data_IF_012580975698
#
_entry.id   IF_012580975698
#
_cell.length_a   1.000
_cell.length_b   1.000
_cell.length_c   1.000
_cell.angle_alpha   90.00
_cell.angle_beta   90.00
_cell.angle_gamma   90.00
#
_symmetry.space_group_name_H-M   'P 1'
#
loop_
_entity.id
_entity.type
_entity.pdbx_description
1 polymer ?
#
# COMPACT_ATOMS: atom_id res chain seq x y z
N UNK A 1 32.25 -11.34 2.20
CA UNK A 1 32.50 -10.29 3.29
C UNK A 1 32.41 -8.86 3.12
N UNK A 2 31.85 -7.88 3.16
CA UNK A 2 31.58 -6.47 3.34
C UNK A 2 32.24 -5.70 4.35
N UNK A 3 33.03 -5.25 4.18
CA UNK A 3 33.62 -4.18 4.89
C UNK A 3 33.66 -2.30 4.55
N UNK A 4 33.11 -1.89 5.57
CA UNK A 4 32.92 -0.84 5.72
C UNK A 4 33.65 0.42 7.31
N UNK A 5 34.16 1.62 6.34
CA UNK A 5 35.27 2.02 7.61
C UNK A 5 34.19 2.88 7.73
N UNK A 6 33.94 3.57 9.15
CA UNK A 6 32.77 4.76 10.03
C UNK A 6 33.25 5.92 9.65
N UNK A 7 32.34 6.49 8.79
CA UNK A 7 32.71 8.05 8.86
C UNK A 7 31.96 9.28 9.61
N UNK A 8 31.16 8.55 10.85
CA UNK A 8 30.28 9.26 11.68
C UNK A 8 29.80 8.39 12.40
N UNK A 9 29.91 9.02 13.62
CA UNK A 9 28.99 8.17 15.07
C UNK A 9 27.32 8.03 14.73
N UNK A 10 26.80 6.79 14.35
CA UNK A 10 25.74 6.24 14.34
C UNK A 10 25.48 5.42 14.93
N UNK A 11 24.19 4.46 14.84
CA UNK A 11 24.25 3.06 14.94
C UNK A 11 24.42 2.32 14.02
N UNK A 12 24.70 1.12 14.67
CA UNK A 12 25.43 0.03 13.94
C UNK A 12 24.24 -0.58 12.36
N UNK A 13 23.14 -0.49 12.95
CA UNK A 13 21.77 -0.74 11.99
C UNK A 13 21.45 0.04 10.43
N UNK A 14 21.71 1.43 11.27
CA UNK A 14 21.58 2.82 10.39
C UNK A 14 22.94 2.65 9.50
N UNK A 15 24.05 2.96 9.80
CA UNK A 15 25.26 3.03 9.48
C UNK A 15 25.23 1.96 8.28
N UNK A 16 25.25 0.73 8.66
CA UNK A 16 25.27 -0.32 7.35
C UNK A 16 24.13 -0.01 6.56
N UNK A 17 22.84 0.21 6.77
CA UNK A 17 21.75 0.46 5.51
C UNK A 17 21.89 1.84 4.82
N UNK A 18 22.87 2.71 5.29
CA UNK A 18 22.90 4.17 4.69
C UNK A 18 24.04 3.80 4.05
N UNK A 19 25.14 3.20 4.37
CA UNK A 19 26.73 2.79 3.18
C UNK A 19 26.60 1.70 2.35
N UNK A 20 25.75 0.78 2.75
CA UNK A 20 25.72 -0.16 1.55
C UNK A 20 23.71 -0.54 0.71
N UNK A 21 24.40 -2.00 0.06
CA UNK A 21 22.88 -2.06 -0.23
C UNK A 21 22.21 -2.88 0.23
N UNK A 22 22.10 -3.08 1.75
CA UNK A 22 22.06 -3.61 2.56
C UNK A 22 20.75 -2.96 3.38
N UNK A 23 18.81 -3.52 3.37
CA UNK A 23 18.49 -2.71 3.95
C UNK A 23 18.40 -3.26 5.28
N UNK A 24 17.77 -1.92 6.37
CA UNK A 24 18.18 -1.67 7.84
C UNK A 24 17.72 -2.98 8.74
N UNK A 25 16.38 -3.31 8.05
CA UNK A 25 15.95 -5.03 8.22
C UNK A 25 17.07 -6.19 8.17
N UNK A 26 17.66 -6.61 7.26
CA UNK A 26 18.36 -7.22 6.97
C UNK A 26 19.61 -6.72 7.83
N UNK A 27 20.09 -5.29 8.32
CA UNK A 27 21.02 -4.97 8.94
C UNK A 27 21.20 -5.65 10.36
N UNK A 28 19.87 -5.63 11.02
CA UNK A 28 19.23 -5.67 12.05
C UNK A 28 19.87 -7.27 12.00
N UNK A 29 19.25 -8.00 11.35
CA UNK A 29 18.98 -9.63 11.43
C UNK A 29 20.65 -9.78 11.05
N UNK A 30 21.57 -9.68 10.48
CA UNK A 30 23.01 -9.43 10.15
C UNK A 30 23.67 -9.30 11.88
N UNK A 31 23.03 -8.78 12.31
CA UNK A 31 23.91 -8.30 13.76
C UNK A 31 23.47 -8.87 15.07
N UNK A 32 22.10 -9.30 14.71
CA UNK A 32 21.49 -10.29 15.28
C UNK A 32 21.93 -11.34 15.52
N UNK A 33 21.94 -11.91 14.20
CA UNK A 33 22.85 -13.34 13.66
C UNK A 33 24.26 -13.38 14.02
N UNK A 34 24.55 -12.46 14.82
CA UNK A 34 25.89 -12.36 14.97
C UNK A 34 27.13 -12.66 13.82
N UNK A 35 27.23 -12.22 12.72
CA UNK A 35 27.84 -12.27 11.36
C UNK A 35 28.38 -10.89 11.47
N UNK A 36 28.45 -9.70 12.19
CA UNK A 36 28.62 -8.32 12.36
C UNK A 36 29.76 -8.31 13.08
N UNK A 37 30.89 -7.82 12.68
CA UNK A 37 32.21 -7.65 13.80
C UNK A 37 32.50 -6.09 13.60
N UNK A 38 32.87 -5.54 14.64
CA UNK A 38 33.47 -4.35 14.94
C UNK A 38 35.01 -4.35 15.61
N UNK A 39 36.07 -3.49 14.69
CA UNK A 39 37.86 -3.48 15.19
C UNK A 39 38.28 -4.87 16.21
N UNK A 40 38.86 -5.36 15.42
CA UNK A 40 39.37 -6.61 15.53
C UNK A 40 38.43 -7.61 15.90
N UNK A 41 37.82 -7.85 15.19
CA UNK A 41 36.95 -9.22 15.34
C UNK A 41 35.61 -9.03 16.82
N UNK A 42 35.24 -7.73 17.13
CA UNK A 42 34.73 -7.81 18.48
C UNK A 42 32.72 -8.02 17.84
N UNK A 43 32.58 -8.99 18.44
CA UNK A 43 31.21 -9.64 17.81
C UNK A 43 30.36 -8.50 18.17
N UNK A 44 29.61 -7.94 17.15
CA UNK A 44 28.31 -7.15 17.80
C UNK A 44 26.81 -7.79 17.96
N UNK A 45 25.65 -8.39 18.90
CA UNK A 45 25.11 -8.57 18.56
C UNK A 45 23.54 -7.70 18.84
N UNK A 46 23.68 -6.11 19.48
CA UNK A 46 22.86 -5.53 19.26
C UNK A 46 23.00 -4.50 18.41
N UNK A 47 21.60 -4.75 17.79
CA UNK A 47 21.45 -3.48 16.17
C UNK A 47 21.76 -1.90 16.59
N UNK A 48 21.43 -1.67 18.14
CA UNK A 48 21.32 -0.45 18.96
C UNK A 48 22.89 0.00 19.31
N UNK A 49 23.80 -0.58 18.78
CA UNK A 49 25.77 -0.65 18.76
C UNK A 49 25.55 0.64 18.49
N UNK A 50 25.95 1.57 19.28
CA UNK A 50 26.42 2.61 18.60
C UNK A 50 28.41 2.61 18.11
N UNK A 51 28.71 2.72 16.38
CA UNK A 51 29.87 2.87 15.97
C UNK A 51 30.19 4.16 16.08
N UNK A 52 31.54 4.44 15.93
CA UNK A 52 32.23 6.02 16.16
C UNK A 52 32.92 6.20 14.88
N UNK A 53 33.58 7.08 14.30
CA UNK A 53 34.20 7.63 13.66
C UNK A 53 35.68 6.75 13.43
N UNK A 54 35.95 5.87 12.38
CA UNK A 54 37.17 5.32 12.31
C UNK A 54 37.01 3.85 12.41
N UNK A 55 36.03 3.46 12.75
CA UNK A 55 35.72 2.05 13.22
C UNK A 55 35.61 0.86 12.12
N UNK A 56 36.43 -0.23 12.05
CA UNK A 56 35.97 -0.92 10.72
C UNK A 56 35.00 -1.81 11.37
N UNK A 57 33.32 -2.05 10.14
CA UNK A 57 32.64 -2.34 10.58
C UNK A 57 32.79 -3.75 9.26
N UNK A 58 32.53 -4.91 9.68
CA UNK A 58 33.09 -6.58 8.85
C UNK A 58 31.71 -7.10 8.87
N UNK A 59 31.07 -7.57 7.84
CA UNK A 59 29.87 -8.40 7.44
C UNK A 59 30.48 -9.49 6.77
N UNK A 60 30.27 -10.45 7.76
CA UNK A 60 31.24 -12.12 7.30
C UNK A 60 30.13 -12.52 6.56
N UNK A 61 29.02 -12.80 6.45
CA UNK A 61 28.31 -13.69 5.89
C UNK A 61 26.65 -12.60 5.35
N UNK A 62 26.54 -12.47 4.27
CA UNK A 62 25.41 -12.05 4.06
C UNK A 62 24.24 -13.44 4.42
N UNK A 63 22.81 -12.39 4.77
CA UNK A 63 21.54 -13.92 4.93
C UNK A 63 21.05 -13.94 3.37
N UNK A 64 21.51 -14.85 2.98
CA UNK A 64 20.89 -15.27 1.66
C UNK A 64 19.63 -15.22 2.36
N UNK A 65 18.58 -14.58 2.26
CA UNK A 65 17.03 -14.60 2.14
C UNK A 65 17.14 -14.98 0.73
N UNK A 66 16.96 -16.82 0.37
CA UNK A 66 16.03 -16.95 -0.44
C UNK A 66 14.41 -17.12 0.12
N UNK A 67 13.76 -15.90 0.14
CA UNK A 67 12.98 -15.20 0.33
C UNK A 67 12.48 -15.82 -0.92
N UNK A 68 12.28 -16.94 -0.80
CA UNK A 68 10.98 -17.66 -1.72
C UNK A 68 9.30 -17.60 -1.64
N UNK A 69 8.89 -16.85 -2.51
CA UNK A 69 7.62 -16.39 -2.62
C UNK A 69 7.36 -17.21 -3.45
N UNK A 70 6.29 -18.74 -3.04
CA UNK A 70 5.83 -19.74 -4.07
C UNK A 70 4.98 -18.89 -4.76
N UNK A 71 4.73 -19.00 -6.29
CA UNK A 71 4.13 -19.01 -6.95
C UNK A 71 2.63 -19.91 -6.63
N UNK A 72 1.27 -18.99 -6.85
CA UNK A 72 0.42 -19.80 -6.72
C UNK A 72 -0.90 -19.69 -7.38
N UNK A 73 -1.32 -20.76 -8.28
CA UNK A 73 -2.87 -20.28 -8.88
C UNK A 73 -3.39 -19.80 -8.03
N UNK A 74 -3.80 -18.77 -8.43
CA UNK A 74 -4.68 -17.92 -7.78
C UNK A 74 -5.44 -16.92 -8.44
N UNK A 75 -6.50 -16.89 -9.13
CA UNK A 75 -7.33 -16.51 -9.88
C UNK A 75 -7.07 -15.01 -9.98
N UNK A 76 -6.70 -14.21 -10.81
CA UNK A 76 -6.67 -12.98 -10.59
C UNK A 76 -7.73 -11.92 -11.46
N UNK A 77 -8.62 -11.23 -11.01
CA UNK A 77 -9.15 -10.10 -11.88
C UNK A 77 -8.37 -9.54 -12.75
N UNK A 78 -8.21 -9.26 -13.64
CA UNK A 78 -7.49 -8.71 -14.58
C UNK A 78 -8.34 -7.74 -15.03
N UNK A 79 -8.05 -5.73 -15.27
CA UNK A 79 -9.00 -5.35 -15.69
C UNK A 79 -8.57 -4.85 -17.22
N UNK A 80 -7.22 -4.38 -17.18
CA UNK A 80 -6.25 -4.05 -18.01
C UNK A 80 -5.23 -4.73 -18.25
N UNK A 81 -4.09 -5.01 -19.37
CA UNK A 81 -3.23 -5.46 -19.43
C UNK A 81 -2.31 -4.90 -20.87
N UNK A 82 -1.50 -4.59 -20.69
CA UNK A 82 -0.54 -4.47 -21.78
C UNK A 82 1.12 -5.47 -21.95
N UNK A 83 2.14 -4.51 -22.33
CA UNK A 83 3.52 -5.46 -22.20
C UNK A 83 4.25 -4.65 -21.21
N UNK A 84 3.78 -3.45 -20.83
CA UNK A 84 4.12 -2.45 -19.35
C UNK A 84 3.73 -3.00 -18.39
N UNK A 85 2.23 -2.80 -18.33
CA UNK A 85 1.55 -2.66 -16.67
C UNK A 85 0.16 -3.50 -16.97
N UNK A 86 -0.07 -4.39 -15.79
CA UNK A 86 -1.85 -4.72 -15.50
C UNK A 86 -2.27 -3.41 -14.64
N UNK A 87 -3.18 -4.46 -14.81
CA UNK A 87 -4.19 -3.58 -13.26
C UNK A 87 -5.33 -4.72 -12.77
N UNK A 88 -4.93 -4.69 -11.54
CA UNK A 88 -5.64 -5.98 -10.83
C UNK A 88 -7.13 -5.22 -10.65
N UNK A 89 -7.78 -6.03 -10.55
CA UNK A 89 -9.22 -5.47 -9.11
C UNK A 89 -9.19 -6.63 -8.79
N UNK A 90 -8.50 -5.99 -7.01
CA UNK A 90 -8.27 -7.00 -5.86
C UNK A 90 -9.64 -7.08 -5.10
N UNK A 91 -10.05 -8.32 -4.58
CA UNK A 91 -10.82 -8.78 -4.10
C UNK A 91 -10.62 -7.84 -2.73
N UNK A 92 -11.96 -7.70 -1.30
CA UNK A 92 -11.64 -7.69 -0.43
C UNK A 92 -10.87 -8.92 0.27
N UNK A 93 -10.23 -8.83 1.37
CA UNK A 93 -9.77 -10.04 2.30
C UNK A 93 -8.25 -10.39 1.56
N UNK A 94 -8.12 -10.16 0.37
CA UNK A 94 -6.51 -10.34 0.34
C UNK A 94 -6.08 -9.53 0.64
N UNK A 95 -4.53 -10.04 0.69
CA UNK A 95 -3.27 -9.26 1.08
C UNK A 95 -2.58 -9.14 -0.22
N UNK A 96 -1.77 -8.12 -0.33
CA UNK A 96 -0.89 -7.45 -1.42
C UNK A 96 0.03 -8.57 -1.70
N UNK A 97 0.84 -8.25 -0.85
CA UNK A 97 2.45 -8.88 -0.77
C UNK A 97 2.82 -9.86 0.57
N UNK A 98 3.43 -10.50 0.57
CA UNK A 98 3.44 -11.83 1.75
C UNK A 98 3.76 -10.73 3.22
N UNK A 99 3.26 -11.25 4.02
CA UNK A 99 3.05 -10.37 5.44
C UNK A 99 3.04 -11.55 6.85
N UNK A 100 3.38 -11.54 7.92
CA UNK A 100 3.08 -12.65 8.75
C UNK A 100 1.29 -13.18 9.01
N UNK A 101 1.59 -14.43 8.97
CA UNK A 101 0.32 -15.28 8.78
C UNK A 101 -0.28 -15.22 7.06
N UNK A 102 -0.04 -14.77 5.98
CA UNK A 102 0.11 -14.63 5.08
C UNK A 102 0.91 -14.78 4.01
N UNK A 103 1.72 -16.21 4.06
CA UNK A 103 2.23 -16.42 3.16
C UNK A 103 2.76 -16.63 1.69
N UNK A 104 1.60 -17.78 1.37
CA UNK A 104 1.21 -18.30 0.07
C UNK A 104 -0.18 -17.83 -0.42
N UNK A 105 -0.71 -16.54 0.11
CA UNK A 105 -2.17 -16.30 -0.25
C UNK A 105 -2.22 -15.04 -0.75
N UNK A 106 -1.54 -14.68 -1.31
CA UNK A 106 -1.44 -13.17 -1.41
C UNK A 106 -1.75 -13.15 -2.89
N UNK A 107 -1.68 -11.41 -3.20
CA UNK A 107 -1.97 -10.70 -4.56
C UNK A 107 -0.69 -10.89 -5.57
N UNK A 108 0.47 -11.15 -5.16
CA UNK A 108 2.18 -11.61 -5.29
C UNK A 108 1.97 -12.77 -5.71
N UNK A 109 1.66 -13.72 -4.82
CA UNK A 109 1.81 -14.96 -5.70
C UNK A 109 0.88 -15.56 -6.06
N UNK A 110 -0.06 -15.11 -6.55
CA UNK A 110 -0.85 -15.20 -7.91
C UNK A 110 -0.23 -14.68 -9.16
N UNK A 111 0.05 -13.33 -8.90
CA UNK A 111 1.06 -12.28 -9.78
C UNK A 111 2.28 -13.56 -10.53
N UNK A 112 2.76 -13.86 -9.64
CA UNK A 112 4.40 -14.45 -10.13
C UNK A 112 3.84 -15.78 -10.70
N UNK A 113 2.74 -16.34 -10.44
CA UNK A 113 2.13 -17.39 -11.20
C UNK A 113 1.71 -17.12 -12.67
N UNK A 114 1.01 -16.02 -12.46
CA UNK A 114 0.49 -16.05 -13.80
C UNK A 114 1.79 -14.70 -14.89
N UNK A 115 2.65 -14.24 -13.89
CA UNK A 115 3.13 -13.30 -15.08
C UNK A 115 4.61 -13.81 -15.23
N UNK A 116 5.33 -14.93 -14.12
CA UNK A 116 6.35 -15.69 -14.06
C UNK A 116 7.67 -14.88 -13.74
N UNK A 117 8.21 -14.47 -14.83
CA UNK A 117 9.35 -13.88 -14.57
C UNK A 117 9.17 -12.10 -15.20
N UNK A 118 8.13 -12.17 -15.62
CA UNK A 118 7.26 -10.80 -16.16
C UNK A 118 6.68 -9.61 -15.64
N UNK A 119 8.13 -9.56 -14.10
CA UNK A 119 7.45 -8.57 -13.23
C UNK A 119 8.96 -7.74 -12.98
N UNK A 120 8.58 -6.66 -12.61
CA UNK A 120 9.62 -5.91 -11.58
C UNK A 120 10.27 -6.25 -10.38
N UNK A 121 11.62 -6.54 -10.50
CA UNK A 121 12.33 -6.50 -8.95
C UNK A 121 12.59 -5.65 -8.42
N UNK A 122 12.20 -4.23 -8.68
CA UNK A 122 12.83 -2.65 -8.28
C UNK A 122 12.16 -2.69 -6.44
N UNK A 123 11.49 -2.76 -5.84
CA UNK A 123 11.17 -3.32 -4.66
C UNK A 123 11.76 -4.47 -4.23
N UNK A 124 12.17 -5.21 -4.53
CA UNK A 124 13.01 -6.44 -4.07
C UNK A 124 12.00 -7.91 -4.20
N UNK A 125 12.52 -8.76 -4.08
CA UNK A 125 11.74 -10.32 -4.19
C UNK A 125 10.50 -10.40 -2.98
N UNK A 126 9.78 -9.77 -2.69
CA UNK A 126 8.64 -9.59 -1.29
C UNK A 126 7.68 -9.04 -1.98
N UNK A 127 8.27 -7.83 -3.14
CA UNK A 127 6.88 -7.22 -3.89
C UNK A 127 7.37 -6.78 -5.31
N UNK A 128 7.18 -7.81 -6.27
CA UNK A 128 7.63 -7.75 -7.65
C UNK A 128 6.33 -7.58 -8.66
N UNK A 129 6.61 -5.99 -9.00
CA UNK A 129 5.94 -5.53 -10.14
C UNK A 129 5.03 -4.12 -8.82
N UNK A 130 5.17 -4.62 -7.60
CA UNK A 130 4.11 -3.64 -7.03
C UNK A 130 4.40 -2.26 -6.46
N UNK A 131 3.85 -1.44 -7.07
CA UNK A 131 4.41 0.17 -6.55
C UNK A 131 3.46 0.77 -5.92
N UNK A 132 2.11 0.50 -5.45
CA UNK A 132 1.01 0.91 -4.32
C UNK A 132 0.60 -0.49 -4.28
N UNK A 133 -0.25 0.15 -2.63
CA UNK A 133 -1.01 -1.20 -2.32
C UNK A 133 -2.38 -0.66 -1.70
N UNK A 134 -3.40 -1.37 -1.71
CA UNK A 134 -4.55 -1.17 -0.38
C UNK A 134 -4.68 -2.39 0.47
N UNK A 135 -5.49 -1.88 1.15
CA UNK A 135 -5.50 -3.00 2.41
C UNK A 135 -6.14 -4.32 2.06
N UNK A 136 -5.66 -5.15 3.09
CA UNK A 136 -6.31 -6.30 3.02
C UNK A 136 -7.68 -5.92 2.76
N UNK A 137 -8.45 -5.58 3.52
CA UNK A 137 -10.21 -5.57 3.33
C UNK A 137 -10.76 -4.94 2.52
N UNK A 138 -9.88 -3.79 1.93
CA UNK A 138 -10.17 -3.12 0.90
C UNK A 138 -10.13 -3.68 -0.44
N UNK A 139 -11.31 -3.56 -1.47
CA UNK A 139 -11.22 -3.81 -2.78
C UNK A 139 -10.69 -2.86 -3.58
N UNK A 140 -10.59 -3.58 -5.07
CA UNK A 140 -10.27 -2.49 -6.28
C UNK A 140 -9.06 -2.54 -7.43
N UNK A 141 -8.91 -1.40 -7.68
CA UNK A 141 -8.15 -1.54 -8.37
C UNK A 141 -6.20 -1.00 -8.11
N UNK A 142 -5.65 -1.88 -8.58
CA UNK A 142 -4.13 -1.72 -8.40
C UNK A 142 -3.52 -2.15 -9.34
N UNK A 143 -2.35 -1.07 -10.00
CA UNK A 143 -1.22 -1.17 -10.92
C UNK A 143 -0.27 -1.83 -10.53
N UNK A 144 0.23 -2.80 -11.57
CA UNK A 144 1.53 -3.41 -10.98
C UNK A 144 2.25 -3.58 -12.63
N UNK A 145 3.56 -3.19 -12.29
CA UNK A 145 4.61 -2.36 -13.35
C UNK A 145 5.54 -4.29 -13.70
N UNK A 146 5.42 -4.31 -14.85
CA UNK A 146 5.64 -5.37 -15.78
C UNK A 146 7.29 -5.61 -16.16
N UNK A 147 8.34 -4.67 -15.74
CA UNK A 147 9.59 -4.23 -15.52
C UNK A 147 9.96 -3.09 -14.90
N UNK A 148 11.23 -2.81 -14.58
CA UNK A 148 11.68 -2.07 -13.58
C UNK A 148 11.94 -0.50 -14.32
N UNK A 149 12.07 0.05 -15.69
CA UNK A 149 11.89 1.23 -16.10
C UNK A 149 10.49 1.81 -16.11
N UNK A 150 9.31 0.50 -16.43
CA UNK A 150 7.67 1.36 -15.72
C UNK A 150 7.59 1.22 -14.05
N UNK A 151 8.14 0.74 -13.73
CA UNK A 151 8.16 0.73 -12.03
C UNK A 151 8.69 1.53 -11.58
N UNK A 152 9.67 2.46 -12.01
CA UNK A 152 10.48 3.65 -11.64
C UNK A 152 9.48 5.06 -12.11
N UNK A 153 9.06 5.00 -13.36
CA UNK A 153 8.04 5.78 -13.54
C UNK A 153 7.35 6.00 -13.06
N UNK A 154 6.28 4.86 -13.17
CA UNK A 154 4.61 4.87 -12.00
C UNK A 154 5.16 5.29 -10.59
N UNK A 155 6.20 5.05 -10.13
CA UNK A 155 6.45 5.65 -9.00
C UNK A 155 6.13 6.95 -8.67
N UNK A 156 7.96 7.64 -9.51
CA UNK A 156 7.56 8.77 -9.75
C UNK A 156 6.15 9.60 -9.91
N UNK A 157 5.43 9.39 -10.79
CA UNK A 157 4.12 9.81 -10.96
C UNK A 157 2.78 9.50 -9.96
N UNK A 158 3.29 8.38 -8.68
CA UNK A 158 2.55 8.84 -7.79
C UNK A 158 3.10 9.21 -6.82
N UNK A 159 4.29 9.40 -6.80
CA UNK A 159 4.63 10.89 -5.76
C UNK A 159 4.97 12.43 -6.15
N UNK A 160 4.43 12.70 -7.17
CA UNK A 160 3.96 13.56 -7.77
C UNK A 160 2.71 13.77 -8.26
N UNK A 161 1.68 13.13 -7.86
CA UNK A 161 0.31 12.79 -7.24
C UNK A 161 -0.56 12.90 -8.56
N UNK A 162 0.21 12.12 -9.85
CA UNK A 162 0.15 12.39 -11.52
C UNK A 162 -1.03 10.87 -11.77
N UNK A 163 -1.08 10.03 -10.61
CA UNK A 163 -1.99 8.97 -10.75
C UNK A 163 -3.43 9.70 -9.73
N UNK A 164 -4.47 9.62 -10.31
CA UNK A 164 -5.49 9.73 -9.95
C UNK A 164 -6.23 8.04 -9.30
N UNK A 165 -6.68 8.46 -8.24
CA UNK A 165 -7.31 7.10 -7.36
C UNK A 165 -8.49 7.80 -6.45
N UNK A 166 -9.21 7.03 -6.71
CA UNK A 166 -11.04 7.57 -6.56
C UNK A 166 -11.33 6.17 -5.93
N UNK A 167 -11.89 6.48 -4.95
CA UNK A 167 -12.65 5.44 -3.78
C UNK A 167 -14.73 5.69 -3.64
N UNK A 168 -14.89 4.65 -3.81
CA UNK A 168 -16.32 4.24 -3.14
C UNK A 168 -15.82 4.00 -1.47
N UNK A 169 -17.19 4.75 -0.98
CA UNK A 169 -17.05 4.34 0.60
C UNK A 169 -18.75 4.57 1.32
N UNK A 170 -19.22 3.32 2.05
CA UNK A 170 -19.94 3.56 2.52
C UNK A 170 -19.80 3.94 4.11
N UNK A 171 -19.99 4.66 4.93
CA UNK A 171 -19.72 5.37 5.90
C UNK A 171 -20.85 6.02 7.25
N UNK A 172 -20.18 5.32 8.08
CA UNK A 172 -21.40 5.48 9.59
C UNK A 172 -22.12 6.97 9.71
N UNK A 173 -23.36 7.05 10.00
CA UNK A 173 -23.59 8.37 9.93
C UNK A 173 -23.98 9.52 8.95
N UNK A 174 -24.68 9.94 8.71
CA UNK A 174 -24.99 11.40 7.53
C UNK A 174 -24.40 12.42 7.37
N UNK A 175 -23.71 12.53 6.54
CA UNK A 175 -22.85 13.98 6.26
C UNK A 175 -23.12 15.21 5.67
N UNK A 176 -23.44 15.65 6.61
CA UNK A 176 -24.05 16.91 6.06
C UNK A 176 -23.40 17.91 4.98
N UNK A 177 -22.77 17.99 4.52
CA UNK A 177 -21.77 18.56 3.40
C UNK A 177 -21.16 17.85 2.50
N UNK A 178 -21.74 18.21 1.47
CA UNK A 178 -21.75 17.73 0.41
C UNK A 178 -20.21 17.63 -0.02
N UNK A 179 -18.79 18.41 -0.13
CA UNK A 179 -17.73 18.13 -0.14
C UNK A 179 -17.10 18.54 0.60
N UNK A 180 -15.97 17.67 1.20
CA UNK A 180 -15.18 18.02 2.39
C UNK A 180 -13.87 17.81 2.10
N UNK A 181 -13.07 18.51 2.58
CA UNK A 181 -11.70 18.29 2.38
C UNK A 181 -10.63 17.99 4.09
N UNK A 182 -10.56 16.75 3.84
CA UNK A 182 -9.72 16.36 4.91
C UNK A 182 -8.10 16.71 4.91
N UNK A 183 -7.51 17.66 5.81
CA UNK A 183 -6.02 17.57 5.43
C UNK A 183 -5.54 17.48 6.79
N UNK A 184 -5.21 16.22 7.61
CA UNK A 184 -4.78 15.60 9.01
C UNK A 184 -3.48 14.87 8.36
N UNK A 185 -2.32 14.90 8.91
CA UNK A 185 -1.31 14.31 9.14
C UNK A 185 -1.56 13.44 9.39
N UNK A 186 -1.08 11.59 9.34
CA UNK A 186 -1.20 10.34 9.79
C UNK A 186 0.60 9.82 10.23
N UNK A 187 0.67 9.37 11.47
CA UNK A 187 1.20 8.68 11.83
C UNK A 187 0.97 7.17 12.50
N UNK A 188 2.17 6.22 12.39
CA UNK A 188 1.78 5.30 13.01
C UNK A 188 1.81 5.34 14.61
N UNK A 189 0.76 4.64 15.28
CA UNK A 189 0.40 5.09 16.74
C UNK A 189 1.91 4.24 17.27
N UNK A 190 1.84 4.98 18.97
CA UNK A 190 2.99 4.41 19.56
C UNK A 190 2.73 3.09 20.54
N UNK A 191 1.97 3.17 20.55
CA UNK A 191 1.03 2.45 21.58
C UNK A 191 0.91 0.88 21.16
N UNK A 192 0.11 1.22 19.90
CA UNK A 192 -0.60 -0.06 19.09
C UNK A 192 0.18 0.23 17.17
N UNK A 193 0.96 -0.84 17.15
CA UNK A 193 1.75 -0.24 16.26
C UNK A 193 0.49 -0.70 14.57
N UNK A 194 -0.12 -1.75 14.99
CA UNK A 194 -1.37 -1.90 13.99
C UNK A 194 -1.95 -0.97 13.64
N UNK A 195 -2.38 0.68 14.33
CA UNK A 195 -3.05 1.43 13.99
C UNK A 195 -2.09 2.14 12.94
N UNK A 196 -2.92 3.63 12.70
CA UNK A 196 -2.50 4.41 12.13
C UNK A 196 -3.61 5.53 12.49
N UNK A 197 -2.94 7.35 13.28
CA UNK A 197 -3.79 7.93 14.02
C UNK A 197 -3.48 9.40 13.58
N UNK A 198 -4.37 10.38 13.72
CA UNK A 198 -4.28 12.08 13.41
C UNK A 198 -2.56 11.89 14.42
N UNK A 199 -1.95 12.83 13.78
CA UNK A 199 -0.80 13.67 14.95
C UNK A 199 0.26 14.34 13.47
N UNK A 200 0.47 15.57 14.76
CA UNK A 200 0.51 16.74 14.26
C UNK A 200 2.36 16.67 13.62
N UNK A 201 2.45 15.68 14.23
CA UNK A 201 4.29 15.09 13.73
C UNK A 201 4.07 13.97 12.60
N UNK A 202 3.08 13.59 11.92
CA UNK A 202 2.87 12.85 11.22
C UNK A 202 3.17 13.27 9.72
N UNK A 203 3.02 12.16 8.83
CA UNK A 203 2.91 12.64 7.16
C UNK A 203 1.99 13.42 6.67
N UNK A 204 2.14 14.13 6.00
CA UNK A 204 0.73 14.90 5.07
C UNK A 204 0.29 13.86 4.62
N UNK A 205 -1.55 13.82 4.83
CA UNK A 205 -2.42 13.26 4.35
C UNK A 205 -3.49 14.27 4.10
N UNK A 206 -3.89 14.23 2.71
CA UNK A 206 -5.14 14.77 2.09
C UNK A 206 -6.11 14.02 1.32
N UNK A 207 -7.23 13.94 1.90
CA UNK A 207 -8.48 13.22 1.07
C UNK A 207 -9.79 14.11 1.01
N UNK A 208 -10.21 14.24 -0.30
CA UNK A 208 -11.19 15.16 -0.77
C UNK A 208 -12.53 13.73 -0.66
N UNK A 209 -13.56 14.27 -0.03
CA UNK A 209 -14.70 13.61 0.07
C UNK A 209 -15.92 14.53 -0.67
N UNK A 210 -16.62 13.54 -1.76
CA UNK A 210 -18.00 13.84 -2.21
C UNK A 210 -19.46 12.87 -1.67
N UNK A 211 -20.07 13.61 -0.87
CA UNK A 211 -21.42 13.19 -0.36
C UNK A 211 -22.47 12.56 -1.79
N UNK A 212 -22.52 11.42 -2.24
CA UNK A 212 -23.00 10.59 -2.94
C UNK A 212 -25.16 10.62 -2.90
N UNK A 213 -24.97 9.82 -1.82
CA UNK A 213 -26.23 9.44 -1.25
C UNK A 213 -26.43 9.56 0.18
N UNK A 214 -27.06 9.83 1.10
CA UNK A 214 -27.14 9.51 2.37
C UNK A 214 -28.62 8.46 2.33
N UNK A 215 -28.34 7.46 3.03
CA UNK A 215 -29.43 6.35 3.44
C UNK A 215 -29.50 5.76 4.62
N UNK A 216 -30.27 4.64 4.88
CA UNK A 216 -30.59 3.94 6.27
C UNK A 216 -30.68 2.59 6.17
N UNK A 217 -29.99 1.83 7.22
CA UNK A 217 -29.97 0.46 7.24
C UNK A 217 -30.33 0.16 8.43
N UNK A 218 -31.78 -0.59 8.71
CA UNK A 218 -32.01 -0.75 9.79
C UNK A 218 -32.53 0.04 11.09
N UNK A 219 -32.97 1.53 9.93
CA UNK A 219 -33.46 2.87 11.24
C UNK A 219 -32.16 3.99 11.04
N UNK A 220 -30.71 2.80 11.17
CA UNK A 220 -29.52 4.03 11.24
C UNK A 220 -28.92 4.29 10.17
N UNK A 221 -28.66 6.10 10.46
CA UNK A 221 -28.47 6.73 9.61
C UNK A 221 -26.36 5.92 8.65
N UNK A 222 -26.53 6.01 6.99
CA UNK A 222 -25.07 6.07 6.03
C UNK A 222 -25.03 7.16 5.19
N UNK A 223 -24.02 7.07 4.86
CA UNK A 223 -23.54 7.76 3.72
C UNK A 223 -23.15 6.81 2.60
N UNK A 224 -22.87 7.01 1.61
CA UNK A 224 -22.05 6.66 0.15
C UNK A 224 -21.52 7.88 -0.71
N UNK A 225 -20.06 8.06 0.03
CA UNK A 225 -19.27 8.93 -0.43
C UNK A 225 -18.18 8.26 -2.08
N UNK A 226 -18.20 9.28 -2.14
CA UNK A 226 -16.82 9.01 -3.03
C UNK A 226 -15.43 10.00 -2.51
N UNK A 227 -14.27 8.66 -2.48
CA UNK A 227 -13.03 9.81 -1.83
C UNK A 227 -12.12 9.55 -2.91
N UNK A 228 -11.00 11.32 -2.94
CA UNK A 228 -10.48 11.21 -3.82
C UNK A 228 -8.99 11.53 -3.21
N UNK A 229 -7.94 10.63 -3.11
CA UNK A 229 -6.84 10.49 -2.69
C UNK A 229 -6.16 11.62 -3.22
N UNK A 230 -5.01 12.68 -2.82
CA UNK A 230 -4.10 13.51 -2.93
C UNK A 230 -2.92 12.52 -2.04
N UNK A 231 -2.91 12.18 -1.17
CA UNK A 231 -1.63 11.37 -0.85
C UNK A 231 -2.78 9.69 -0.45
N UNK A 232 -1.34 8.97 -0.65
CA UNK A 232 -1.76 7.13 -0.25
C UNK A 232 -1.08 7.11 1.35
N UNK A 233 -1.30 7.56 2.20
CA UNK A 233 -0.85 6.73 3.55
C UNK A 233 -1.69 5.36 4.10
N UNK A 234 -1.10 4.76 4.65
CA UNK A 234 -1.71 3.36 5.21
C UNK A 234 -2.59 3.92 5.69
N UNK A 235 -3.97 3.43 5.83
CA UNK A 235 -5.27 2.99 6.36
C UNK A 235 -5.75 4.82 6.04
N UNK A 236 -5.20 5.37 5.15
CA UNK A 236 -5.73 6.94 5.32
C UNK A 236 -7.01 7.80 5.05
N UNK A 237 -7.96 6.69 4.19
CA UNK A 237 -9.41 7.02 4.33
C UNK A 237 -9.90 6.56 5.55
N UNK A 238 -9.55 5.34 6.28
CA UNK A 238 -10.14 5.06 7.15
C UNK A 238 -10.23 5.83 8.70
N UNK A 239 -9.31 6.03 8.83
CA UNK A 239 -8.35 7.33 9.49
C UNK A 239 -8.83 8.02 10.07
N UNK A 240 -8.98 9.15 8.42
CA UNK A 240 -9.73 10.75 8.35
C UNK A 240 -11.25 10.55 8.84
N UNK A 241 -11.90 9.33 8.01
CA UNK A 241 -13.51 9.12 8.24
C UNK A 241 -13.45 9.05 9.48
N UNK A 242 -12.82 8.20 10.61
CA UNK A 242 -12.83 7.93 11.76
C UNK A 242 -12.89 8.86 12.68
N UNK A 243 -11.95 9.59 12.37
CA UNK A 243 -11.64 11.18 13.39
C UNK A 243 -12.43 11.93 13.04
N UNK A 244 -13.34 12.24 11.95
CA UNK A 244 -14.39 13.23 11.73
C UNK A 244 -15.48 12.37 12.26
N UNK A 245 -15.84 11.37 13.11
CA UNK A 245 -16.60 10.16 13.52
C UNK A 245 -17.95 10.23 12.24
N UNK A 246 -17.19 9.56 11.20
CA UNK A 246 -17.92 8.67 10.32
C UNK A 246 -16.84 7.29 9.82
N UNK A 247 -17.00 6.67 10.60
CA UNK A 247 -16.23 5.45 10.04
C UNK A 247 -16.54 4.37 9.17
N UNK A 248 -15.57 3.80 8.27
CA UNK A 248 -16.14 3.22 7.30
C UNK A 248 -17.34 1.97 7.70
N UNK A 249 -18.01 2.01 7.26
CA UNK A 249 -19.22 0.50 7.32
C UNK A 249 -18.37 -1.07 7.47
N UNK A 250 -18.36 -1.54 8.31
CA UNK A 250 -17.43 -2.89 8.28
C UNK A 250 -16.33 -2.40 9.07
N UNK A 251 -15.87 -1.55 8.95
CA UNK A 251 -14.43 -1.73 9.69
C UNK A 251 -13.82 -2.67 10.88
N UNK A 252 -13.01 -3.56 10.69
CA UNK A 252 -12.69 -4.33 11.87
C UNK A 252 -11.56 -3.17 12.56
N UNK A 253 -11.06 -1.92 12.79
CA UNK A 253 -9.88 -1.32 13.16
C UNK A 253 -10.51 -0.37 13.40
N UNK A 254 -11.25 0.04 12.55
CA UNK A 254 -11.51 1.97 13.24
C UNK A 254 -12.84 2.33 13.19
N UNK A 255 -13.68 1.52 13.13
CA UNK A 255 -15.75 0.88 13.23
C UNK A 255 -15.63 -0.09 13.67
N UNK A 256 -16.92 -0.89 13.27
CA UNK A 256 -17.07 -2.14 13.63
C UNK A 256 -17.43 -3.30 12.78
N UNK A 257 -16.77 -4.42 13.00
CA UNK A 257 -16.84 -5.48 11.64
C UNK A 257 -18.37 -6.17 12.01
N UNK A 258 -18.82 -5.91 10.82
CA UNK A 258 -19.71 -6.49 10.14
C UNK A 258 -19.98 -7.92 9.80
N UNK A 259 -19.39 -8.30 9.19
CA UNK A 259 -18.93 -9.54 8.23
C UNK A 259 -17.95 -10.24 7.49
N UNK A 260 -17.72 -10.95 6.39
CA UNK A 260 -16.74 -11.19 6.42
C UNK A 260 -16.00 -10.35 5.29
N UNK A 261 -16.68 -9.37 4.47
CA UNK A 261 -16.24 -8.63 3.55
C UNK A 261 -14.95 -7.26 4.27
N UNK A 262 -16.03 -7.36 5.60
CA UNK A 262 -14.85 -6.03 5.80
C UNK A 262 -15.40 -4.59 5.45
N UNK A 263 -14.31 -3.46 5.89
CA UNK A 263 -14.77 -2.08 5.64
C UNK A 263 -15.10 -2.17 3.79
N UNK A 264 -16.05 -1.52 3.69
CA UNK A 264 -16.93 -0.95 2.64
C UNK A 264 -16.33 0.55 1.93
N UNK A 265 -14.68 -0.18 1.34
CA UNK A 265 -13.89 0.85 1.03
C UNK A 265 -13.40 0.58 -0.54
N UNK A 266 -13.66 0.54 -1.48
CA UNK A 266 -13.53 0.31 -2.69
C UNK A 266 -12.54 1.11 -4.13
N UNK A 267 -11.52 0.75 -4.55
CA UNK A 267 -10.70 1.34 -5.43
C UNK A 267 -11.24 1.32 -6.45
N UNK A 268 -12.23 2.08 -7.10
CA UNK A 268 -13.37 2.39 -8.09
C UNK A 268 -13.00 2.64 -9.31
N UNK A 269 -11.68 3.44 -9.24
CA UNK A 269 -11.46 4.06 -10.11
C UNK A 269 -9.83 4.66 -10.32
N UNK A 270 -9.28 4.64 -11.37
CA UNK A 270 -7.72 4.90 -11.26
C UNK A 270 -7.48 5.42 -12.74
N UNK A 271 -7.31 6.83 -13.10
CA UNK A 271 -6.81 7.50 -14.04
C UNK A 271 -5.43 8.06 -13.99
N UNK A 272 -4.76 8.10 -14.94
CA UNK A 272 -3.09 7.86 -15.08
C UNK A 272 -2.74 8.79 -16.84
N UNK A 273 -1.53 9.07 -16.70
CA UNK A 273 -0.94 8.94 -17.94
C UNK A 273 -0.13 7.84 -18.16
N UNK A 274 -0.40 6.83 -19.55
CA UNK A 274 0.69 5.54 -19.42
C UNK A 274 2.48 6.04 -19.08
N UNK A 275 2.79 5.54 -18.72
CA UNK A 275 4.18 5.74 -18.96
C UNK A 275 4.91 5.21 -20.07
N UNK A 276 4.65 4.46 -20.87
CA UNK A 276 5.33 4.05 -22.16
C UNK A 276 4.69 4.93 -23.35
N UNK A 277 3.57 4.85 -23.54
CA UNK A 277 2.51 5.19 -24.58
C UNK A 277 2.49 6.84 -24.19
N UNK A 278 2.65 7.21 -23.65
CA UNK A 278 1.91 8.27 -22.94
C UNK A 278 0.37 8.77 -23.44
N UNK A 279 -0.48 7.71 -23.46
CA UNK A 279 -1.81 8.00 -23.86
C UNK A 279 -2.93 8.02 -22.33
N UNK A 280 -4.08 8.99 -21.91
CA UNK A 280 -4.48 8.98 -20.94
C UNK A 280 -5.07 7.57 -20.58
N UNK A 281 -5.23 7.07 -19.98
CA UNK A 281 -5.53 5.70 -19.20
C UNK A 281 -6.98 6.14 -17.98
N UNK A 282 -7.90 5.73 -18.31
CA UNK A 282 -8.70 5.69 -17.54
C UNK A 282 -9.71 4.44 -17.31
N UNK A 283 -9.99 3.88 -15.97
CA UNK A 283 -10.11 2.54 -15.97
C UNK A 283 -10.91 2.47 -14.34
N UNK A 284 -12.31 1.46 -14.91
CA UNK A 284 -13.10 1.27 -13.36
C UNK A 284 -12.99 0.18 -13.22
N UNK A 285 -13.23 -0.28 -11.94
CA UNK A 285 -13.82 -1.27 -11.39
C UNK A 285 -14.78 -1.63 -10.96
N UNK A 286 -15.35 -3.12 -11.71
CA UNK A 286 -17.08 -3.43 -11.01
C UNK A 286 -17.58 -2.91 -9.55
N UNK A 287 -18.59 -2.26 -8.67
CA UNK A 287 -18.41 -2.05 -7.59
C UNK A 287 -19.20 -3.43 -6.68
N UNK A 288 -18.40 -3.93 -5.54
CA UNK A 288 -19.50 -4.96 -5.44
C UNK A 288 -20.63 -5.22 -4.46
N UNK A 289 -21.02 -6.19 -5.07
CA UNK A 289 -22.47 -6.73 -4.40
C UNK A 289 -22.63 -5.65 -2.67
N UNK A 290 -21.65 -5.79 -2.43
CA UNK A 290 -21.67 -5.37 -0.71
C UNK A 290 -22.08 -3.79 -0.55
N UNK A 291 -22.04 -3.09 -1.51
CA UNK A 291 -22.54 -1.95 -1.33
C UNK A 291 -24.14 -1.16 -2.26
N UNK A 292 -24.62 -2.76 -2.33
CA UNK A 292 -25.89 -2.55 -3.36
C UNK A 292 -26.99 -2.30 -1.87
N UNK A 293 -26.26 -2.03 -0.68
CA UNK A 293 -27.17 -1.52 0.22
C UNK A 293 -27.57 0.01 0.50
N UNK A 294 -26.70 0.29 -0.12
CA UNK A 294 -26.58 2.04 -0.39
C UNK A 294 -27.87 2.19 -1.96
N UNK A 295 -28.80 0.93 -2.68
CA UNK A 295 -29.18 1.35 -3.60
C UNK A 295 -29.08 2.50 -4.13
N UNK A 296 -27.84 2.56 -4.88
CA UNK A 296 -27.27 3.83 -5.86
C UNK A 296 -26.98 3.27 -7.16
N UNK A 297 -27.13 3.63 -8.21
CA UNK A 297 -26.99 3.64 -10.07
C UNK A 297 -25.52 4.13 -9.78
N UNK A 298 -24.84 2.71 -9.94
CA UNK A 298 -23.38 3.17 -10.41
C UNK A 298 -22.87 3.41 -11.24
N UNK A 299 -23.73 2.90 -12.26
CA UNK A 299 -23.52 3.28 -13.60
C UNK A 299 -22.92 4.45 -14.17
N UNK A 300 -23.95 5.76 -13.29
CA UNK A 300 -23.56 7.04 -13.66
C UNK A 300 -22.15 7.51 -13.65
N UNK A 301 -21.57 6.48 -12.15
CA UNK A 301 -20.23 7.05 -11.77
C UNK A 301 -19.09 6.22 -13.79
N UNK A 302 -19.96 5.11 -13.96
CA UNK A 302 -18.73 4.99 -14.86
C UNK A 302 -19.11 5.33 -16.23
N UNK A 303 -20.24 5.49 -16.41
CA UNK A 303 -20.01 6.61 -17.68
C UNK A 303 -19.25 7.80 -17.73
N UNK A 304 -18.88 8.22 -16.83
CA UNK A 304 -18.02 9.67 -17.27
C UNK A 304 -16.76 9.69 -17.65
N UNK A 305 -16.35 8.37 -18.22
CA UNK A 305 -15.11 7.87 -18.44
C UNK A 305 -15.24 6.80 -20.25
N UNK A 306 -16.60 7.12 -20.63
CA UNK A 306 -16.62 5.76 -22.02
C UNK A 306 -16.14 6.91 -22.97
N UNK A 307 -15.84 8.35 -23.22
CA UNK A 307 -15.35 8.97 -23.62
C UNK A 307 -14.03 8.86 -24.34
N UNK A 308 -13.30 8.11 -25.52
CA UNK A 308 -12.15 8.20 -25.88
C UNK A 308 -11.19 6.71 -25.23
N UNK A 309 -11.51 5.52 -25.31
CA UNK A 309 -10.71 4.45 -26.41
C UNK A 309 -11.09 4.85 -28.11
N UNK A 310 -10.28 5.25 -28.76
CA UNK A 310 -9.95 5.14 -29.91
C UNK A 310 -8.92 5.08 -30.08
#
# INVERSE_FOLDING_TARGET
>A
MIKLIVGYKERIDKYISSNSQITRNDAKELVLSGCVFVNDNVKVIKPNFEVKENDEIVITKLIDKVIDIPPKNIKLDIVYEDDYIVVINKPSGMVVHPAPGHYDDTLVNGLLHHFKNNLSNENGLLRPGIVHRIDKDTSGLLIVAKNNEIHNLLAKNLKNHEIERSYLAIVVGQLENKKIKINLPLKRNENDFKLISVNKNGKEAITHIELLKSFYINEKPYSLIKCDLKTGRTHQIRVHLAYIKHPVYGDPIYGHKIDGFGQRLHAYKLKFIHPKTLKKIEIYAKVPKEFNVAEYNYNDLLKEGKSEIK
#
